data_IF_227560595529
#
_entry.id   IF_227560595529
#
_cell.length_a   1.000
_cell.length_b   1.000
_cell.length_c   1.000
_cell.angle_alpha   90.00
_cell.angle_beta   90.00
_cell.angle_gamma   90.00
#
_symmetry.space_group_name_H-M   'P 1'
#
loop_
_entity.id
_entity.type
_entity.pdbx_description
1 polymer ?
#
# COMPACT_ATOMS: atom_id res chain seq x y z
N UNK A 1 -49.85 -28.71 11.09
CA UNK A 1 -48.57 -28.90 10.18
C UNK A 1 -48.41 -27.88 9.41
N UNK A 2 -46.99 -27.06 9.81
CA UNK A 2 -46.88 -25.63 9.69
C UNK A 2 -46.15 -25.57 8.12
N UNK A 3 -46.28 -25.44 7.10
CA UNK A 3 -45.37 -25.49 6.30
C UNK A 3 -43.94 -24.79 6.20
N UNK A 4 -43.16 -25.73 6.50
CA UNK A 4 -42.14 -24.44 6.12
C UNK A 4 -41.83 -23.94 4.96
N UNK A 5 -42.25 -22.74 4.92
CA UNK A 5 -41.44 -22.08 3.43
C UNK A 5 -39.75 -22.07 3.11
N UNK A 6 -39.60 -22.82 2.14
CA UNK A 6 -37.97 -22.78 1.72
C UNK A 6 -37.87 -21.40 1.14
N UNK A 7 -36.98 -20.94 2.03
CA UNK A 7 -36.72 -19.67 1.53
C UNK A 7 -36.04 -19.23 0.35
N UNK A 8 -36.04 -19.00 -0.68
CA UNK A 8 -35.24 -19.15 -1.79
C UNK A 8 -33.21 -19.13 -1.88
N UNK A 9 -33.22 -19.80 -2.50
CA UNK A 9 -31.46 -19.91 -2.03
C UNK A 9 -30.76 -18.06 -2.62
N UNK A 10 -30.30 -17.61 -1.91
CA UNK A 10 -29.68 -16.14 -2.25
C UNK A 10 -29.12 -16.18 -3.67
N UNK A 11 -29.57 -15.97 -4.59
CA UNK A 11 -28.66 -15.41 -6.21
C UNK A 11 -27.15 -15.26 -6.12
N UNK A 12 -26.41 -15.21 -6.51
CA UNK A 12 -25.38 -15.63 -7.02
C UNK A 12 -24.65 -13.95 -6.78
N UNK A 13 -25.49 -13.03 -7.26
CA UNK A 13 -25.32 -11.95 -7.21
C UNK A 13 -25.87 -11.53 -5.63
N UNK A 14 -26.66 -11.46 -5.26
CA UNK A 14 -27.08 -11.53 -3.69
C UNK A 14 -25.53 -11.82 -2.98
N UNK A 15 -25.14 -12.43 -2.60
CA UNK A 15 -23.94 -13.43 -2.33
C UNK A 15 -23.04 -12.62 -2.47
N UNK A 16 -22.34 -12.24 -3.49
CA UNK A 16 -21.47 -11.51 -4.19
C UNK A 16 -21.61 -9.80 -3.35
N UNK A 17 -22.84 -9.28 -3.43
CA UNK A 17 -23.16 -7.65 -2.94
C UNK A 17 -22.97 -7.75 -0.86
N UNK A 18 -23.26 -9.20 -0.51
CA UNK A 18 -23.44 -9.18 0.83
C UNK A 18 -21.56 -9.47 0.92
N UNK A 19 -20.60 -10.34 0.69
CA UNK A 19 -19.49 -10.71 0.80
C UNK A 19 -18.65 -8.87 0.36
N UNK A 20 -19.21 -8.32 -0.36
CA UNK A 20 -18.42 -7.17 -1.19
C UNK A 20 -18.38 -5.82 0.16
N UNK A 21 -19.59 -6.37 0.56
CA UNK A 21 -19.69 -5.21 1.51
C UNK A 21 -19.32 -5.36 3.02
N UNK A 22 -18.95 -7.04 2.91
CA UNK A 22 -18.25 -7.40 4.14
C UNK A 22 -16.73 -6.45 4.64
N UNK A 23 -16.13 -6.96 5.76
CA UNK A 23 -14.63 -6.53 6.39
C UNK A 23 -14.03 -7.56 5.26
N UNK A 24 -13.58 -8.18 4.66
CA UNK A 24 -12.58 -8.89 4.43
C UNK A 24 -12.66 -8.96 2.33
N UNK A 25 -11.89 -8.40 1.75
CA UNK A 25 -12.03 -8.58 0.33
C UNK A 25 -12.61 -9.70 -0.12
N UNK A 26 -12.96 -9.52 -1.45
CA UNK A 26 -13.78 -11.11 -2.04
C UNK A 26 -12.09 -11.31 -2.68
N UNK A 27 -12.65 -12.50 -3.10
CA UNK A 27 -11.43 -13.44 -4.25
C UNK A 27 -11.69 -13.00 -5.41
N UNK A 28 -12.02 -11.80 -5.86
CA UNK A 28 -12.41 -11.72 -7.21
C UNK A 28 -11.68 -10.56 -6.77
N UNK A 29 -11.75 -9.41 -5.92
CA UNK A 29 -10.77 -8.32 -5.43
C UNK A 29 -9.41 -8.75 -5.48
N UNK A 30 -9.13 -9.81 -4.82
CA UNK A 30 -7.46 -10.04 -4.46
C UNK A 30 -7.07 -10.18 -6.19
N UNK A 31 -8.05 -11.08 -7.37
CA UNK A 31 -7.53 -11.42 -8.66
C UNK A 31 -7.54 -10.33 -9.11
N UNK A 32 -8.35 -9.03 -8.84
CA UNK A 32 -8.43 -7.90 -9.80
C UNK A 32 -6.92 -7.24 -9.60
N UNK A 33 -6.29 -7.05 -8.20
CA UNK A 33 -5.29 -6.93 -8.15
C UNK A 33 -4.27 -7.65 -8.25
N UNK A 34 -4.19 -9.02 -8.23
CA UNK A 34 -2.86 -9.57 -8.88
C UNK A 34 -3.01 -9.62 -10.53
N UNK A 35 -4.04 -9.05 -10.85
CA UNK A 35 -3.88 -9.29 -12.61
C UNK A 35 -3.51 -7.32 -12.90
N UNK A 36 -4.30 -6.17 -11.76
CA UNK A 36 -3.94 -5.25 -12.00
C UNK A 36 -2.51 -5.02 -11.74
N UNK A 37 -1.39 -5.63 -11.01
CA UNK A 37 -0.09 -5.74 -10.68
C UNK A 37 0.43 -6.39 -11.76
N UNK A 38 -0.04 -7.45 -12.16
CA UNK A 38 0.73 -7.90 -13.28
C UNK A 38 0.83 -7.66 -14.39
N UNK A 39 -0.32 -6.45 -14.99
CA UNK A 39 -0.50 -5.83 -16.44
C UNK A 39 0.17 -4.38 -15.86
N UNK A 40 0.71 -3.78 -14.59
CA UNK A 40 1.42 -3.00 -14.25
C UNK A 40 3.10 -3.00 -14.86
N UNK A 41 3.58 -4.61 -14.39
CA UNK A 41 4.74 -4.70 -14.77
C UNK A 41 4.82 -5.15 -16.09
N UNK A 42 3.72 -5.03 -16.80
CA UNK A 42 4.18 -4.90 -18.54
C UNK A 42 4.42 -3.63 -18.85
N UNK A 43 4.16 -2.49 -18.97
CA UNK A 43 3.58 -1.07 -18.32
C UNK A 43 5.13 -0.62 -18.60
N UNK A 44 6.35 -1.67 -17.67
CA UNK A 44 7.77 -0.92 -17.06
C UNK A 44 8.68 -1.69 -18.23
N UNK A 45 7.75 -2.84 -19.35
CA UNK A 45 8.79 -3.14 -20.29
C UNK A 45 7.72 -2.75 -21.87
N UNK A 46 8.98 -1.87 -22.36
CA UNK A 46 8.45 -1.32 -23.40
C UNK A 46 8.66 -2.26 -24.77
N UNK A 47 9.16 -2.98 -24.66
CA UNK A 47 8.44 -4.12 -26.11
C UNK A 47 7.52 -4.83 -26.41
N UNK A 48 6.94 -5.10 -24.78
CA UNK A 48 5.82 -6.00 -24.23
C UNK A 48 4.46 -4.29 -24.49
N UNK A 49 4.56 -3.38 -23.37
CA UNK A 49 3.74 -2.72 -23.86
C UNK A 49 3.28 -2.35 -25.41
N UNK A 50 4.77 -1.96 -25.67
CA UNK A 50 4.07 -1.45 -27.38
C UNK A 50 3.50 -2.52 -28.46
N UNK A 51 3.67 -3.61 -28.03
CA UNK A 51 2.72 -5.06 -28.61
C UNK A 51 1.44 -5.04 -28.65
N UNK A 52 1.12 -4.71 -27.24
CA UNK A 52 -0.35 -4.46 -26.66
C UNK A 52 -1.05 -3.72 -25.59
N UNK A 53 -0.47 -2.47 -25.58
CA UNK A 53 -0.92 -1.45 -25.31
C UNK A 53 -2.51 -0.92 -25.12
N UNK A 54 -2.95 -0.94 -25.98
CA UNK A 54 -4.53 -1.06 -26.15
C UNK A 54 -5.19 -2.54 -25.12
N UNK A 55 -4.81 -3.47 -24.81
CA UNK A 55 -4.95 -4.27 -23.69
C UNK A 55 -4.92 -4.26 -22.76
N UNK A 56 -3.43 -3.53 -22.67
CA UNK A 56 -3.15 -3.34 -21.12
C UNK A 56 -4.32 -2.60 -20.29
N UNK A 57 -3.91 -1.16 -21.02
CA UNK A 57 -5.37 -0.23 -21.11
C UNK A 57 -6.61 -0.88 -20.48
N UNK A 58 -6.85 -1.28 -21.14
CA UNK A 58 -8.54 -2.15 -21.38
C UNK A 58 -8.73 -2.86 -20.10
N UNK A 59 -7.84 -3.99 -19.56
CA UNK A 59 -7.67 -4.52 -18.48
C UNK A 59 -7.54 -3.76 -17.26
N UNK A 60 -6.78 -2.84 -17.40
CA UNK A 60 -6.47 -1.51 -16.40
C UNK A 60 -7.73 -1.00 -15.88
N UNK A 61 -8.24 -0.03 -17.15
CA UNK A 61 -9.96 -0.03 -16.97
C UNK A 61 -10.86 -0.91 -16.35
N UNK A 62 -10.65 -1.75 -16.80
CA UNK A 62 -11.58 -2.93 -16.33
C UNK A 62 -11.03 -3.35 -14.63
N UNK A 63 -10.30 -3.61 -14.19
CA UNK A 63 -9.49 -3.87 -12.66
C UNK A 63 -10.17 -2.14 -11.78
N UNK A 64 -9.79 -1.08 -12.54
CA UNK A 64 -10.67 0.31 -12.33
C UNK A 64 -12.10 0.45 -12.02
N UNK A 65 -12.83 -0.36 -12.76
CA UNK A 65 -14.23 0.02 -13.01
C UNK A 65 -15.13 -1.25 -11.91
N UNK A 66 -14.00 -2.38 -11.74
CA UNK A 66 -14.12 -3.05 -10.38
C UNK A 66 -14.69 -2.36 -9.86
N UNK A 67 -12.96 -2.08 -8.76
CA UNK A 67 -13.14 -1.31 -7.71
C UNK A 67 -13.91 0.15 -7.33
N UNK A 68 -14.09 0.98 -8.61
CA UNK A 68 -14.93 1.83 -8.27
C UNK A 68 -16.67 1.76 -7.97
N UNK A 69 -16.95 0.20 -8.50
CA UNK A 69 -18.06 -0.14 -8.34
C UNK A 69 -17.51 -1.22 -6.97
N UNK A 70 -17.14 -1.41 -6.36
CA UNK A 70 -16.53 -1.83 -5.48
C UNK A 70 -16.69 -0.94 -4.00
N UNK A 71 -16.09 0.12 -4.61
CA UNK A 71 -16.25 1.39 -3.58
C UNK A 71 -17.64 1.93 -3.44
N UNK A 72 -18.39 2.25 -4.70
CA UNK A 72 -19.85 2.74 -4.40
C UNK A 72 -21.00 1.92 -3.52
N UNK A 73 -20.59 0.02 -4.31
CA UNK A 73 -21.26 -0.54 -3.24
C UNK A 73 -21.00 -0.10 -1.18
N UNK A 74 -20.08 -0.22 -1.21
CA UNK A 74 -19.57 -0.16 0.35
C UNK A 74 -20.12 1.14 1.04
N UNK A 75 -19.92 2.29 -0.18
CA UNK A 75 -20.41 3.50 0.19
C UNK A 75 -21.94 3.53 0.43
N UNK A 76 -22.96 2.78 -0.52
CA UNK A 76 -23.78 2.95 -0.29
C UNK A 76 -24.68 1.78 1.15
N UNK A 77 -23.61 1.10 1.23
CA UNK A 77 -24.00 -0.15 2.53
C UNK A 77 -23.67 0.60 3.64
N UNK A 78 -22.65 1.94 3.72
CA UNK A 78 -22.25 2.85 5.02
C UNK A 78 -23.30 3.99 5.49
N UNK A 79 -24.32 4.19 4.18
CA UNK A 79 -25.55 5.11 4.52
C UNK A 79 -26.44 4.29 5.00
N UNK A 80 -26.90 3.23 5.06
CA UNK A 80 -27.78 2.16 5.40
C UNK A 80 -27.55 2.24 6.72
N UNK A 81 -26.19 2.20 7.22
CA UNK A 81 -25.86 1.70 8.34
C UNK A 81 -25.53 3.12 9.68
N UNK A 82 -25.61 4.33 9.03
CA UNK A 82 -25.28 5.32 9.50
C UNK A 82 -23.73 5.74 9.54
N UNK A 83 -22.74 4.93 9.06
CA UNK A 83 -21.71 5.30 9.56
C UNK A 83 -20.89 5.67 8.42
N UNK A 84 -19.75 6.84 8.87
CA UNK A 84 -19.02 7.20 8.03
C UNK A 84 -18.17 7.07 7.42
N UNK A 85 -18.28 5.78 6.06
CA UNK A 85 -17.18 5.00 5.44
C UNK A 85 -16.11 5.62 4.97
N UNK A 86 -16.19 6.65 4.20
CA UNK A 86 -14.88 7.46 3.74
C UNK A 86 -14.06 7.99 4.57
N UNK A 87 -14.28 8.27 6.47
CA UNK A 87 -13.11 8.75 7.41
C UNK A 87 -12.50 7.20 7.60
N UNK A 88 -12.79 5.99 7.33
CA UNK A 88 -12.51 5.31 8.07
C UNK A 88 -10.95 4.87 7.29
N UNK A 89 -9.95 4.35 7.97
CA UNK A 89 -8.86 3.48 7.45
C UNK A 89 -9.08 3.04 6.18
N UNK A 90 -9.95 1.88 5.95
CA UNK A 90 -10.36 1.52 4.74
C UNK A 90 -10.97 2.06 3.54
N UNK A 91 -12.35 2.83 4.14
CA UNK A 91 -12.58 4.16 3.21
C UNK A 91 -11.89 4.90 2.65
N UNK A 92 -10.55 5.38 3.04
CA UNK A 92 -9.71 6.29 2.51
C UNK A 92 -8.69 5.04 1.70
N UNK A 93 -8.38 4.27 1.56
CA UNK A 93 -8.17 3.10 0.83
C UNK A 93 -8.34 3.00 -0.24
N UNK A 94 -9.58 2.85 0.03
CA UNK A 94 -10.42 2.37 -1.34
C UNK A 94 -10.29 3.82 -2.14
N UNK A 95 -10.88 5.06 -1.52
CA UNK A 95 -11.11 6.02 -2.10
C UNK A 95 -9.45 6.36 -2.92
N UNK A 96 -8.43 6.24 -2.16
CA UNK A 96 -7.12 6.39 -2.96
C UNK A 96 -7.37 5.23 -4.04
N UNK A 97 -7.44 4.11 -4.38
CA UNK A 97 -6.92 2.90 -5.12
C UNK A 97 -7.93 3.39 -6.09
N UNK A 98 -9.45 4.22 -6.03
CA UNK A 98 -10.24 4.64 -7.10
C UNK A 98 -9.66 5.71 -7.59
N UNK A 99 -9.35 7.22 -7.55
CA UNK A 99 -8.81 8.22 -8.00
C UNK A 99 -7.62 8.40 -8.08
N UNK A 100 -6.48 7.61 -7.89
CA UNK A 100 -5.10 7.32 -7.57
C UNK A 100 -4.72 7.72 -9.20
N UNK A 101 -4.93 6.59 -9.98
CA UNK A 101 -4.51 6.64 -11.22
C UNK A 101 -5.07 7.63 -11.89
N UNK A 102 -7.04 7.54 -12.03
CA UNK A 102 -7.39 8.88 -12.85
C UNK A 102 -7.13 10.23 -12.63
N UNK A 103 -6.94 10.62 -10.90
CA UNK A 103 -6.61 12.05 -10.95
C UNK A 103 -5.07 12.57 -11.85
N UNK A 104 -3.85 11.25 -11.80
CA UNK A 104 -3.17 11.48 -12.85
C UNK A 104 -3.46 11.60 -14.14
N UNK A 105 -3.82 11.09 -14.59
CA UNK A 105 -4.20 10.41 -16.02
C UNK A 105 -5.30 12.42 -16.30
N UNK A 106 -6.05 12.28 -14.83
CA UNK A 106 -6.66 14.43 -15.37
C UNK A 106 -6.08 15.29 -15.59
N UNK A 107 -4.96 14.90 -14.45
CA UNK A 107 -3.63 16.12 -14.61
C UNK A 107 -2.73 16.23 -15.67
N UNK A 108 -2.95 15.24 -16.72
CA UNK A 108 -2.39 15.50 -18.08
C UNK A 108 -0.79 14.72 -18.13
N UNK A 109 -0.57 13.54 -17.43
CA UNK A 109 0.44 12.63 -17.04
C UNK A 109 -0.01 11.57 -18.57
N UNK A 110 1.63 10.76 -18.85
CA UNK A 110 0.96 9.87 -20.15
C UNK A 110 0.27 8.65 -19.41
N UNK A 111 -0.26 7.39 -19.95
CA UNK A 111 -1.06 6.64 -19.51
C UNK A 111 -0.41 5.41 -18.59
N UNK A 112 0.51 5.54 -19.31
CA UNK A 112 1.62 4.27 -18.99
C UNK A 112 2.07 4.76 -17.22
N UNK A 113 2.64 6.11 -17.16
CA UNK A 113 2.55 6.90 -15.97
C UNK A 113 1.73 7.43 -14.29
N UNK A 114 0.85 7.40 -15.34
CA UNK A 114 -0.82 7.22 -14.76
C UNK A 114 -1.29 6.23 -13.96
N UNK A 115 -1.10 4.98 -14.68
CA UNK A 115 -1.45 3.48 -14.28
C UNK A 115 -0.07 3.06 -13.42
N UNK A 116 0.76 3.52 -13.26
CA UNK A 116 1.99 3.25 -11.73
C UNK A 116 1.31 3.32 -10.70
N UNK A 117 0.02 4.59 -10.50
CA UNK A 117 -0.74 4.77 -9.84
C UNK A 117 -1.53 3.87 -9.10
N UNK A 118 -1.99 2.98 -9.76
CA UNK A 118 -3.15 1.83 -9.51
C UNK A 118 -2.29 1.15 -9.07
N UNK A 119 -1.13 1.11 -7.81
CA UNK A 119 -0.45 0.48 -7.20
C UNK A 119 -0.93 0.44 -5.73
N UNK A 120 -1.67 1.39 -5.65
CA UNK A 120 -2.53 1.71 -4.28
C UNK A 120 -3.61 0.72 -4.48
N UNK A 121 -3.71 0.14 -5.59
CA UNK A 121 -4.51 -1.42 -5.38
C UNK A 121 -4.04 -2.25 -4.34
N UNK A 122 -2.79 -2.36 -4.53
CA UNK A 122 -2.39 -3.56 -3.57
C UNK A 122 -2.38 -2.56 -2.08
N UNK A 123 -2.25 -1.80 -1.97
CA UNK A 123 -2.33 -1.54 -0.13
C UNK A 123 -3.65 -2.06 0.15
N UNK A 124 -4.72 -2.40 -0.91
CA UNK A 124 -6.21 -3.06 -0.11
C UNK A 124 -6.20 -4.26 0.27
N UNK A 125 -5.17 -4.91 0.10
CA UNK A 125 -4.88 -6.04 0.58
C UNK A 125 -4.53 -6.27 1.90
N UNK A 126 -3.71 -5.12 2.62
CA UNK A 126 -3.25 -5.48 3.78
C UNK A 126 -4.24 -5.30 4.42
N UNK A 127 -5.39 -4.63 5.27
CA UNK A 127 -6.48 -5.00 6.27
C UNK A 127 -6.67 -6.50 6.40
N UNK A 128 -6.70 -7.30 5.04
CA UNK A 128 -7.03 -8.47 4.85
C UNK A 128 -6.18 -9.63 5.58
N UNK A 129 -5.11 -8.94 5.68
CA UNK A 129 -3.76 -9.84 6.24
C UNK A 129 -4.22 -10.52 7.57
N UNK A 130 -4.25 -11.55 8.67
CA UNK A 130 -4.62 -11.61 9.79
C UNK A 130 -2.94 -11.40 10.58
N UNK A 131 -1.96 -11.56 9.79
CA UNK A 131 -0.68 -11.60 10.06
C UNK A 131 0.07 -10.20 10.70
N UNK A 132 -0.14 -8.99 10.06
CA UNK A 132 -0.57 -7.32 10.21
C UNK A 132 -1.23 -7.07 11.05
N UNK A 133 -2.56 -7.66 11.27
CA UNK A 133 -3.28 -7.56 12.37
C UNK A 133 -3.01 -7.70 13.57
N UNK A 134 -2.36 -8.71 13.75
CA UNK A 134 -1.39 -9.38 14.93
C UNK A 134 -0.46 -8.79 15.33
N UNK A 135 0.55 -8.41 14.51
CA UNK A 135 1.67 -8.04 14.55
C UNK A 135 1.14 -6.44 14.73
N UNK A 136 0.07 -5.19 14.03
CA UNK A 136 -0.06 -4.50 14.76
C UNK A 136 -0.37 -3.99 16.30
N UNK A 137 -1.38 -5.01 16.97
CA UNK A 137 -1.84 -5.62 17.96
C UNK A 137 -0.29 -5.41 19.18
N UNK A 138 0.66 -6.39 18.49
CA UNK A 138 1.98 -6.50 19.55
C UNK A 138 2.32 -4.76 19.27
N UNK A 139 2.80 -4.03 18.23
CA UNK A 139 3.29 -3.06 18.39
C UNK A 139 2.47 -2.08 19.45
N UNK A 140 1.35 -2.39 19.00
CA UNK A 140 0.54 -1.24 19.74
C UNK A 140 0.37 -1.55 21.57
N UNK A 141 0.59 -2.75 21.85
CA UNK A 141 0.87 -3.24 23.30
C UNK A 141 2.15 -2.97 24.07
N UNK A 142 3.19 -3.23 22.86
CA UNK A 142 4.32 -3.23 23.91
C UNK A 142 5.11 -1.47 23.03
N UNK A 143 4.11 -0.68 22.71
CA UNK A 143 4.72 0.55 21.94
C UNK A 143 5.70 1.59 23.49
N UNK A 144 5.19 1.17 24.30
CA UNK A 144 6.36 1.89 25.26
C UNK A 144 7.43 1.26 25.29
N UNK A 145 7.83 0.07 25.01
CA UNK A 145 9.32 -0.13 25.34
C UNK A 145 9.47 -0.44 23.91
N UNK A 146 9.55 -0.70 22.76
CA UNK A 146 9.86 -0.43 21.31
C UNK A 146 10.20 1.15 20.99
N UNK A 147 9.23 2.05 21.48
CA UNK A 147 9.41 3.47 21.84
C UNK A 147 11.07 3.43 22.19
N UNK A 148 10.98 2.91 23.64
CA UNK A 148 12.60 3.16 24.25
C UNK A 148 13.60 3.03 23.39
N UNK A 149 13.16 1.70 22.82
CA UNK A 149 14.18 0.72 21.95
C UNK A 149 14.85 2.16 20.84
N UNK A 150 13.85 2.76 20.38
CA UNK A 150 14.10 3.62 18.82
C UNK A 150 14.24 4.83 19.51
N UNK A 151 14.42 5.29 20.82
CA UNK A 151 14.71 6.57 21.54
C UNK A 151 16.75 6.07 21.48
N UNK A 152 16.73 4.85 21.69
CA UNK A 152 18.38 4.51 21.87
C UNK A 152 18.84 4.45 20.85
N UNK A 153 17.90 3.45 19.97
CA UNK A 153 18.46 3.90 18.42
C UNK A 153 19.25 5.23 18.12
N UNK A 154 18.32 6.01 18.23
CA UNK A 154 18.47 7.25 17.76
C UNK A 154 19.77 8.40 18.23
N UNK A 155 19.59 8.14 19.53
CA UNK A 155 20.91 8.49 20.36
C UNK A 155 22.55 7.74 19.93
N UNK A 156 21.91 6.50 19.64
CA UNK A 156 23.36 5.46 19.41
C UNK A 156 23.75 6.07 17.60
N UNK A 157 22.77 6.65 17.07
CA UNK A 157 22.85 7.16 15.66
C UNK A 157 23.82 8.27 15.60
N UNK A 158 23.40 9.18 15.93
CA UNK A 158 23.48 10.87 16.33
C UNK A 158 25.08 10.90 17.31
N UNK A 159 24.92 10.16 18.41
CA UNK A 159 26.14 9.88 18.64
C UNK A 159 27.41 9.16 18.01
N UNK A 160 27.60 8.51 17.24
CA UNK A 160 28.10 7.65 16.00
C UNK A 160 28.51 8.85 14.99
N UNK A 161 27.46 9.45 14.02
CA UNK A 161 27.52 10.58 13.14
C UNK A 161 28.38 11.67 13.83
N UNK A 162 27.80 11.87 14.77
CA UNK A 162 29.02 13.28 15.40
C UNK A 162 30.15 12.88 15.72
N UNK A 163 30.50 11.48 16.12
CA UNK A 163 31.87 11.04 16.23
C UNK A 163 32.87 10.88 15.13
N UNK A 164 31.68 10.60 13.90
CA UNK A 164 32.81 9.94 12.93
C UNK A 164 32.74 11.52 12.06
N UNK A 165 32.00 12.16 12.15
CA UNK A 165 32.33 13.69 11.72
C UNK A 165 33.11 14.53 12.21
N UNK A 166 33.63 14.38 13.48
CA UNK A 166 34.54 14.80 14.19
C UNK A 166 35.90 13.78 13.57
N UNK A 167 35.78 12.63 13.99
CA UNK A 167 36.76 12.11 13.56
C UNK A 167 37.26 12.14 11.84
N UNK A 168 36.51 12.02 11.58
CA UNK A 168 36.84 12.12 9.42
C UNK A 168 36.60 13.13 8.24
N UNK A 169 36.05 14.11 8.91
CA UNK A 169 35.31 15.54 7.77
C UNK A 169 37.07 16.39 7.80
N UNK A 170 37.82 15.79 8.10
CA UNK A 170 39.05 16.51 7.72
C UNK A 170 39.55 15.45 6.47
N UNK A 171 39.43 14.52 6.41
CA UNK A 171 40.17 13.54 5.59
C UNK A 171 39.62 13.01 4.65
N UNK A 172 37.97 13.16 4.78
CA UNK A 172 36.86 12.84 3.78
C UNK A 172 36.07 13.58 4.03
N UNK A 173 35.96 14.88 3.24
CA UNK A 173 35.31 15.84 3.83
C UNK A 173 33.91 15.84 2.64
N UNK A 174 33.71 14.93 1.73
CA UNK A 174 32.78 14.28 0.70
C UNK A 174 31.83 13.43 1.51
N UNK A 175 32.38 12.74 2.51
CA UNK A 175 31.15 11.71 2.98
C UNK A 175 30.88 12.05 4.53
N UNK A 176 31.85 12.68 5.16
CA UNK A 176 32.08 12.92 6.75
C UNK A 176 31.94 14.70 6.93
N UNK A 177 32.07 15.39 5.85
CA UNK A 177 31.82 17.07 5.84
C UNK A 177 30.49 17.75 6.71
N UNK A 178 29.76 16.49 7.25
CA UNK A 178 28.56 17.68 7.90
C UNK A 178 28.13 16.46 8.98
N UNK A 179 27.21 16.61 9.95
CA UNK A 179 26.89 15.73 10.48
C UNK A 179 25.41 14.38 9.61
N UNK A 180 24.31 15.34 9.45
CA UNK A 180 23.76 14.36 8.54
C UNK A 180 24.12 13.69 7.73
N UNK A 181 25.19 13.89 6.81
CA UNK A 181 26.05 13.01 5.64
C UNK A 181 26.51 12.00 6.99
N UNK A 182 27.05 11.97 7.42
CA UNK A 182 27.88 10.87 8.66
C UNK A 182 26.86 10.12 8.96
N UNK A 183 25.74 10.70 9.40
CA UNK A 183 24.29 9.57 9.69
C UNK A 183 23.78 8.52 8.78
N UNK A 184 23.78 9.26 8.00
CA UNK A 184 23.98 7.77 6.97
C UNK A 184 24.89 7.09 7.15
N UNK A 185 26.17 6.86 6.87
CA UNK A 185 26.81 6.12 7.84
C UNK A 185 26.83 4.84 8.59
N UNK A 186 26.35 6.10 10.07
CA UNK A 186 25.96 5.47 11.22
C UNK A 186 24.62 4.40 11.00
N UNK A 187 23.80 4.82 10.19
CA UNK A 187 22.81 3.84 9.29
C UNK A 187 23.39 2.67 8.92
N UNK A 188 24.29 2.90 8.14
CA UNK A 188 24.50 1.71 7.29
C UNK A 188 25.47 0.85 8.06
N UNK A 189 25.73 1.13 8.92
CA UNK A 189 27.04 0.42 10.08
C UNK A 189 25.99 -0.19 11.16
N UNK A 190 25.04 0.47 11.53
CA UNK A 190 24.03 0.22 12.85
C UNK A 190 23.45 -1.13 12.02
N UNK A 191 22.76 -0.89 11.04
CA UNK A 191 21.90 -1.80 10.16
C UNK A 191 22.54 -3.15 9.63
N UNK A 192 24.02 -2.79 9.65
CA UNK A 192 25.33 -4.19 9.47
C UNK A 192 24.94 -4.66 7.87
N UNK A 193 24.34 -3.34 7.19
CA UNK A 193 24.48 -3.20 5.62
C UNK A 193 25.74 -2.89 4.94
N UNK A 194 26.82 -2.12 5.91
CA UNK A 194 28.04 -2.25 5.65
C UNK A 194 28.64 -2.17 3.91
N UNK A 195 28.77 -0.96 3.17
CA UNK A 195 28.83 -1.05 1.97
C UNK A 195 30.38 -0.80 1.63
N UNK A 196 30.94 -0.41 2.42
CA UNK A 196 32.47 -1.02 2.63
C UNK A 196 33.36 0.16 1.98
N UNK A 197 32.57 0.77 1.20
CA UNK A 197 32.99 1.96 0.41
C UNK A 197 33.29 3.50 0.93
N UNK A 198 32.92 3.33 2.18
CA UNK A 198 33.48 4.35 3.00
C UNK A 198 33.66 4.39 4.63
N UNK A 199 35.15 3.83 4.26
CA UNK A 199 36.27 3.20 5.46
C UNK A 199 37.57 3.57 4.76
#
# INVERSE_FOLDING_TARGET
>A
MTEMSEQPAPSALTQFLTATAGRNMTKAAYLAVGIGVATMVTLTVNPAYEAAHHWVDAVLFACLAFFAFEWVVRIRGSFVTGRPYLVTGRGLLDTAGVFGAPIVLLAGAEPKTAWLFAILWFVKVVPGIPGLRQLRRVVVLESGPLFSVLVLFLVVLFLGSVAEYFLERDAQPQTFGSVPAALWWAVATLTTTGYGDVV
#
